data_IF_351757696417
#
_entry.id   IF_351757696417
#
_cell.length_a   1.000
_cell.length_b   1.000
_cell.length_c   1.000
_cell.angle_alpha   90.00
_cell.angle_beta   90.00
_cell.angle_gamma   90.00
#
_symmetry.space_group_name_H-M   'P 1'
#
loop_
_entity.id
_entity.type
_entity.pdbx_description
1 polymer ?
#
# COMPACT_ATOMS: atom_id res chain seq x y z
N UNK A 1 4.49 14.59 12.40
CA UNK A 1 3.09 14.18 11.31
C UNK A 1 3.08 12.25 11.63
N UNK A 2 2.35 12.13 12.38
CA UNK A 2 2.23 10.52 12.81
C UNK A 2 1.14 9.93 11.91
N UNK A 3 1.46 8.90 11.11
CA UNK A 3 0.83 7.82 10.29
C UNK A 3 0.36 6.77 11.18
N UNK A 4 -0.87 6.82 11.30
CA UNK A 4 -1.30 5.62 12.21
C UNK A 4 -1.04 4.24 11.48
N UNK A 5 -1.06 3.20 12.37
CA UNK A 5 -0.13 1.58 11.80
C UNK A 5 -2.00 0.90 11.40
N UNK A 6 -1.24 -0.12 10.61
CA UNK A 6 -2.47 -1.26 10.70
C UNK A 6 -1.52 -2.75 10.88
N UNK A 7 -2.94 -3.75 11.44
CA UNK A 7 -2.08 -4.79 11.58
C UNK A 7 -2.45 -5.86 10.17
N UNK A 8 -1.66 -6.84 10.21
CA UNK A 8 -1.96 -7.85 8.85
C UNK A 8 -3.70 -8.24 8.76
N UNK A 9 -4.13 -8.70 10.36
CA UNK A 9 -5.09 -8.81 10.40
C UNK A 9 -6.19 -7.87 10.45
N UNK A 10 -6.10 -6.68 10.81
CA UNK A 10 -7.10 -5.61 10.49
C UNK A 10 -7.52 -5.30 8.98
N UNK A 11 -6.02 -5.13 8.14
CA UNK A 11 -6.12 -4.77 6.92
C UNK A 11 -6.70 -6.07 6.11
N UNK A 12 -6.34 -7.22 6.08
CA UNK A 12 -7.06 -9.06 5.50
C UNK A 12 -8.46 -8.22 5.65
N UNK A 13 -9.01 -8.05 7.14
CA UNK A 13 -10.65 -8.28 7.53
C UNK A 13 -11.10 -7.20 6.16
N UNK A 14 -10.31 -6.26 6.56
CA UNK A 14 -11.26 -4.98 5.33
C UNK A 14 -11.20 -4.93 4.14
N UNK A 15 -9.85 -5.74 3.50
CA UNK A 15 -10.24 -6.16 2.33
C UNK A 15 -11.35 -7.65 1.73
N UNK A 16 -11.62 -8.73 3.02
CA UNK A 16 -12.45 -9.78 2.89
C UNK A 16 -13.70 -8.77 2.77
N UNK A 17 -13.98 -7.76 3.70
CA UNK A 17 -15.59 -7.33 3.71
C UNK A 17 -15.47 -6.33 2.65
N UNK A 18 -14.59 -6.52 1.97
CA UNK A 18 -14.82 -5.46 0.80
C UNK A 18 -15.07 -3.86 0.91
N UNK A 19 -14.02 -3.77 2.41
CA UNK A 19 -13.87 -2.05 2.15
C UNK A 19 -13.27 -1.27 1.15
N UNK A 20 -13.89 -0.15 0.85
CA UNK A 20 -12.95 0.89 -0.08
C UNK A 20 -12.20 1.06 0.44
N UNK A 21 -10.62 0.26 0.42
CA UNK A 21 -9.26 0.88 0.94
C UNK A 21 -8.29 0.86 -0.32
N UNK A 22 -7.45 1.45 -0.09
CA UNK A 22 -6.69 1.98 -1.52
C UNK A 22 -5.04 1.63 -0.93
N UNK A 23 -4.85 0.13 -1.38
CA UNK A 23 -3.22 0.15 -1.07
C UNK A 23 -2.16 0.66 -2.19
N UNK A 24 -1.56 0.54 -1.18
CA UNK A 24 -0.60 1.50 -1.89
C UNK A 24 1.03 1.46 -1.55
N UNK A 25 1.42 0.27 -2.59
CA UNK A 25 2.71 -0.36 -2.26
C UNK A 25 4.11 0.89 -2.93
N UNK A 26 5.11 0.86 -2.06
CA UNK A 26 5.86 2.53 -2.08
C UNK A 26 6.79 1.49 -2.94
N UNK A 27 7.44 0.31 -2.63
CA UNK A 27 8.50 -0.41 -2.82
C UNK A 27 8.82 0.20 -5.05
N UNK A 28 9.99 -0.15 -5.36
CA UNK A 28 10.25 0.37 -6.80
C UNK A 28 9.53 -0.76 -7.71
N UNK A 29 9.12 0.34 -8.89
CA UNK A 29 8.34 -0.62 -9.90
C UNK A 29 8.63 -1.86 -10.37
N UNK A 30 10.18 -2.10 -10.09
CA UNK A 30 10.35 -3.28 -10.85
C UNK A 30 9.99 -4.98 -10.00
N UNK A 31 10.43 -4.95 -8.40
CA UNK A 31 9.58 -5.23 -7.06
C UNK A 31 8.36 -5.16 -6.77
N UNK A 32 7.38 -3.71 -7.12
CA UNK A 32 5.77 -4.53 -7.29
C UNK A 32 5.20 -4.75 -8.14
N UNK A 33 6.22 -5.17 -9.79
CA UNK A 33 5.48 -5.60 -10.80
C UNK A 33 5.75 -7.44 -10.59
N UNK A 34 6.96 -7.70 -9.44
CA UNK A 34 7.18 -9.01 -9.50
C UNK A 34 5.90 -9.44 -8.91
N UNK A 35 5.03 -9.07 -7.90
CA UNK A 35 4.67 -9.32 -6.43
C UNK A 35 4.04 -8.05 -5.55
N UNK A 36 2.83 -7.62 -5.79
CA UNK A 36 1.99 -6.82 -4.82
C UNK A 36 1.30 -7.55 -3.77
N UNK A 37 0.44 -6.68 -3.27
CA UNK A 37 -0.56 -7.21 -2.42
C UNK A 37 -2.27 -6.91 -2.99
N UNK A 38 -3.15 -7.64 -3.39
CA UNK A 38 -4.29 -7.43 -4.11
C UNK A 38 -4.33 -6.14 -4.68
N UNK A 39 -4.68 -5.73 -5.62
CA UNK A 39 -5.07 -4.52 -5.82
C UNK A 39 -4.51 -3.28 -6.05
N UNK A 40 -3.28 -3.51 -5.27
CA UNK A 40 -2.35 -2.36 -4.66
C UNK A 40 -2.02 -1.73 -5.92
N UNK A 41 -1.51 -0.51 -5.54
CA UNK A 41 -0.95 0.48 -6.80
C UNK A 41 0.35 1.04 -6.31
N UNK A 42 1.00 1.11 -7.28
CA UNK A 42 2.65 1.86 -7.25
C UNK A 42 2.92 2.86 -6.70
N UNK A 43 3.11 3.40 -5.62
CA UNK A 43 4.11 4.44 -5.81
C UNK A 43 5.13 4.76 -4.68
N UNK A 44 6.00 4.68 -5.09
CA UNK A 44 7.40 4.71 -4.93
C UNK A 44 7.90 5.98 -4.21
N UNK A 45 8.29 6.74 -2.81
CA UNK A 45 8.45 7.96 -2.63
C UNK A 45 8.90 9.10 -4.13
N UNK A 46 9.60 8.82 -5.08
CA UNK A 46 9.82 8.89 -6.13
C UNK A 46 9.12 9.86 -7.11
N UNK A 47 7.89 8.59 -6.98
CA UNK A 47 7.24 9.14 -8.40
C UNK A 47 5.58 9.72 -7.28
N UNK A 48 5.69 9.87 -5.94
CA UNK A 48 4.62 10.42 -5.76
C UNK A 48 4.52 12.35 -6.45
N UNK A 49 3.38 12.66 -6.93
CA UNK A 49 3.12 13.63 -7.92
C UNK A 49 1.64 13.80 -7.67
N UNK A 50 1.45 15.19 -7.41
CA UNK A 50 0.50 15.61 -7.04
C UNK A 50 -0.49 15.37 -8.12
N UNK A 51 -0.66 15.52 -9.59
CA UNK A 51 -1.19 14.97 -10.36
C UNK A 51 -1.82 13.70 -10.53
N UNK A 52 -0.83 13.10 -10.71
CA UNK A 52 -0.53 11.46 -10.66
C UNK A 52 -1.63 10.77 -9.04
N UNK A 53 -1.39 11.30 -8.81
CA UNK A 53 -2.15 10.72 -7.28
C UNK A 53 -3.65 11.46 -7.41
N UNK A 54 -4.03 12.49 -7.94
CA UNK A 54 -5.05 12.99 -7.96
C UNK A 54 -5.96 12.09 -8.73
N UNK A 55 -5.67 11.76 -9.41
CA UNK A 55 -6.02 10.65 -10.96
C UNK A 55 -6.36 9.63 -10.52
N UNK A 56 -5.23 8.93 -9.32
CA UNK A 56 -5.76 7.36 -8.97
C UNK A 56 -6.10 7.53 -7.73
N UNK A 57 -6.33 8.62 -6.91
CA UNK A 57 -6.86 8.32 -5.72
C UNK A 57 -7.68 9.94 -5.39
N UNK A 58 -8.96 10.31 -6.40
CA UNK A 58 -9.19 11.58 -6.86
C UNK A 58 -10.23 12.03 -4.82
N UNK A 59 -10.63 10.87 -4.31
CA UNK A 59 -11.03 11.68 -2.74
C UNK A 59 -9.92 11.65 -2.00
N UNK A 60 -9.95 13.22 -1.26
CA UNK A 60 -8.67 12.89 -0.30
C UNK A 60 -9.18 12.22 0.86
N UNK A 61 -10.76 11.81 1.04
CA UNK A 61 -11.15 11.00 2.39
C UNK A 61 -11.02 9.39 2.44
N UNK A 62 -10.35 8.80 0.84
CA UNK A 62 -10.06 7.27 0.93
C UNK A 62 -9.12 6.72 2.06
N UNK A 63 -9.51 5.77 2.48
CA UNK A 63 -8.49 5.44 2.94
C UNK A 63 -7.70 4.82 2.13
N UNK A 64 -6.61 5.14 2.89
CA UNK A 64 -5.48 4.82 2.34
C UNK A 64 -4.03 3.73 3.30
N UNK A 65 -3.86 2.45 2.95
CA UNK A 65 -3.10 2.30 3.76
C UNK A 65 -1.45 1.58 2.81
N UNK A 66 -0.47 2.31 2.97
CA UNK A 66 1.00 2.25 2.52
C UNK A 66 1.82 1.32 3.24
N UNK A 67 2.34 0.48 2.13
CA UNK A 67 3.06 -0.45 2.56
C UNK A 67 4.41 -0.71 2.02
N UNK A 68 5.78 -1.70 2.44
CA UNK A 68 6.94 -1.61 1.72
C UNK A 68 6.92 -3.45 2.08
N UNK A 69 8.39 -3.50 2.66
CA UNK A 69 8.59 -5.07 1.94
C UNK A 69 8.32 -5.39 3.62
N UNK A 70 9.33 -4.50 4.97
CA UNK A 70 9.17 -5.16 5.95
C UNK A 70 9.29 -3.89 6.71
N UNK A 71 9.18 -4.37 8.58
CA UNK A 71 9.25 -3.01 9.43
C UNK A 71 10.39 -2.34 9.21
N UNK A 72 11.52 -2.62 9.05
CA UNK A 72 13.01 -1.82 8.52
C UNK A 72 12.90 -0.88 6.68
N UNK A 73 11.80 -1.51 6.27
CA UNK A 73 11.77 -0.18 5.07
C UNK A 73 10.78 0.91 5.57
N UNK A 74 11.55 2.22 4.77
CA UNK A 74 10.99 3.63 5.54
C UNK A 74 10.45 3.81 4.08
N UNK A 75 10.13 3.50 3.30
CA UNK A 75 9.63 4.06 1.84
C UNK A 75 8.30 4.01 2.03
N UNK A 76 7.39 3.28 2.70
CA UNK A 76 6.29 3.71 2.86
C UNK A 76 5.69 4.89 3.85
N UNK A 77 6.54 5.24 4.59
CA UNK A 77 6.46 6.21 5.78
C UNK A 77 6.88 7.87 4.71
N UNK A 78 7.86 7.42 3.69
CA UNK A 78 7.86 8.67 3.01
C UNK A 78 7.12 8.56 2.05
N UNK A 79 6.50 7.67 1.58
CA UNK A 79 5.14 7.76 0.52
C UNK A 79 4.12 8.18 1.02
N UNK A 80 3.97 7.65 2.69
CA UNK A 80 2.31 8.26 3.26
C UNK A 80 2.73 9.88 3.83
N UNK A 81 3.67 10.11 3.94
CA UNK A 81 4.45 11.83 4.81
C UNK A 81 3.93 12.16 3.57
N UNK A 82 4.57 11.87 2.32
CA UNK A 82 3.66 12.86 0.85
C UNK A 82 2.28 13.17 0.62
N UNK A 83 1.69 11.71 0.67
CA UNK A 83 0.08 11.83 0.79
C UNK A 83 -0.57 12.66 1.66
N UNK A 84 -0.39 12.15 2.86
CA UNK A 84 -0.42 13.32 3.72
C UNK A 84 -0.19 15.21 3.18
N UNK A 85 0.81 15.44 2.70
CA UNK A 85 0.94 16.34 2.75
C UNK A 85 0.41 17.11 0.84
N UNK A 86 -0.21 16.16 0.50
CA UNK A 86 -1.07 16.62 -0.74
C UNK A 86 -2.61 16.54 -0.35
N UNK A 87 -2.69 16.53 0.93
CA UNK A 87 -4.35 16.95 1.59
C UNK A 87 -4.61 15.82 1.93
N UNK A 88 -4.31 14.60 1.82
CA UNK A 88 -5.01 12.67 2.51
C UNK A 88 -5.20 12.87 3.51
N UNK A 89 -6.51 12.65 4.01
CA UNK A 89 -6.67 12.69 5.31
C UNK A 89 -7.23 11.47 6.20
N UNK A 90 -6.94 10.18 5.33
CA UNK A 90 -6.97 8.76 6.02
C UNK A 90 -5.65 7.90 5.50
N UNK A 91 -4.26 8.79 5.76
CA UNK A 91 -3.61 7.49 5.61
C UNK A 91 -3.28 6.72 6.70
N UNK A 92 -3.01 5.06 6.70
CA UNK A 92 -2.21 4.41 7.34
C UNK A 92 -1.28 3.52 6.64
N UNK A 93 -0.33 3.01 7.69
CA UNK A 93 0.80 2.68 7.54
C UNK A 93 0.85 0.79 7.96
N UNK A 94 1.03 0.13 6.66
CA UNK A 94 1.27 -1.67 7.11
C UNK A 94 2.58 -1.59 7.19
N UNK A 95 3.18 -1.99 8.61
CA UNK A 95 4.56 -1.56 9.00
C UNK A 95 4.86 -3.67 8.70
N UNK A 96 3.81 -4.12 8.97
CA UNK A 96 4.75 -5.75 8.36
C UNK A 96 5.12 -6.17 6.91
N UNK A 97 4.24 -5.23 6.01
CA UNK A 97 4.89 -5.28 4.81
C UNK A 97 4.55 -6.21 3.96
N UNK A 98 5.03 -6.44 2.79
CA UNK A 98 4.22 -7.78 2.16
C UNK A 98 5.63 -8.78 2.85
N UNK A 99 6.44 -8.59 3.02
CA UNK A 99 7.12 -9.78 3.54
C UNK A 99 6.19 -10.34 4.51
N UNK A 100 5.73 -9.92 6.06
CA UNK A 100 4.64 -10.24 6.57
C UNK A 100 3.57 -11.35 6.04
N UNK A 101 2.82 -10.31 4.97
CA UNK A 101 1.61 -11.17 3.90
C UNK A 101 2.26 -12.38 3.29
N UNK A 102 3.04 -12.32 2.91
CA UNK A 102 3.77 -13.55 2.04
C UNK A 102 3.80 -14.84 2.94
N UNK A 103 4.90 -14.25 4.00
CA UNK A 103 4.96 -15.37 5.03
C UNK A 103 3.76 -15.88 5.83
N UNK A 104 2.47 -15.35 6.10
CA UNK A 104 1.41 -15.90 6.40
C UNK A 104 0.84 -16.53 5.51
N UNK A 105 1.00 -16.55 4.53
CA UNK A 105 0.36 -17.27 2.98
C UNK A 105 -0.82 -16.71 2.36
N UNK A 106 -0.51 -15.53 2.46
CA UNK A 106 -1.74 -14.96 2.19
C UNK A 106 -1.50 -14.62 0.62
N UNK A 107 -2.26 -14.12 -0.44
CA UNK A 107 -2.28 -13.86 -1.85
C UNK A 107 -1.87 -12.66 -2.44
N UNK A 108 -0.90 -13.18 -2.91
CA UNK A 108 -0.06 -11.94 -3.92
C UNK A 108 -0.17 -11.86 -5.55
N UNK A 109 -0.26 -11.04 -5.77
CA UNK A 109 -0.42 -10.46 -7.09
C UNK A 109 0.50 -10.28 -7.85
N UNK A 110 1.32 -10.70 -9.43
CA UNK A 110 1.75 -9.60 -10.21
C UNK A 110 1.29 -8.87 -11.14
N UNK A 111 2.17 -8.17 -11.86
CA UNK A 111 1.63 -6.88 -12.68
C UNK A 111 0.71 -7.58 -13.66
N UNK A 112 -0.74 -7.00 -13.91
CA UNK A 112 -1.76 -7.83 -14.90
C UNK A 112 -1.76 -9.22 -14.34
N UNK A 113 -1.27 -9.62 -13.46
CA UNK A 113 -1.93 -10.96 -13.24
C UNK A 113 -1.87 -11.83 -12.13
N UNK A 114 -2.83 -12.33 -11.61
CA UNK A 114 -3.14 -13.02 -10.02
C UNK A 114 -1.68 -14.23 -9.98
N UNK A 115 -1.16 -13.72 -8.88
CA UNK A 115 0.14 -14.27 -8.23
C UNK A 115 -0.88 -15.58 -7.28
N UNK A 116 -0.44 -16.84 -7.99
CA UNK A 116 -0.68 -18.27 -7.54
C UNK A 116 -0.21 -19.07 -6.97
N UNK A 117 0.25 -18.96 -5.28
CA UNK A 117 1.39 -19.31 -4.84
C UNK A 117 0.96 -20.42 -4.49
N UNK A 118 2.23 -21.71 -4.42
CA UNK A 118 2.25 -23.00 -4.66
C UNK A 118 1.95 -23.55 -3.21
#
# INVERSE_FOLDING_TARGET
VTIPGITADELLRKLEDGEPVVLVDALAPMVYAHSHLPGAINLPPIAVDSYVVARRIPDRNTEIVVYCSSPNCEDSLATGVQLQELGYTNVRHYPGGKNEWRDAGLPLERAGKPFVPR
#
